data_IF_323027242816
#
_entry.id   IF_323027242816
#
_cell.length_a   1.000
_cell.length_b   1.000
_cell.length_c   1.000
_cell.angle_alpha   90.00
_cell.angle_beta   90.00
_cell.angle_gamma   90.00
#
_symmetry.space_group_name_H-M   'P 1'
#
loop_
_entity.id
_entity.type
_entity.pdbx_description
1 polymer ?
#
# COMPACT_ATOMS: atom_id res chain seq x y z
N UNK A 1 -30.46 59.54 13.92
CA UNK A 1 -29.90 59.33 12.49
C UNK A 1 -28.22 60.05 12.91
N UNK A 2 -27.29 59.86 12.37
CA UNK A 2 -26.02 60.08 12.39
C UNK A 2 -25.08 59.53 13.15
N UNK A 3 -23.95 58.89 12.91
CA UNK A 3 -22.42 58.30 12.88
C UNK A 3 -22.05 58.74 13.91
N UNK A 4 -21.34 57.81 15.20
CA UNK A 4 -19.85 57.07 14.65
C UNK A 4 -18.93 56.43 15.52
N UNK A 5 -18.04 55.78 14.44
CA UNK A 5 -16.86 55.21 14.67
C UNK A 5 -16.12 54.74 16.09
N UNK A 6 -15.90 53.05 16.01
CA UNK A 6 -15.22 52.74 16.85
C UNK A 6 -13.79 52.32 17.09
N UNK A 7 -12.52 52.90 17.69
CA UNK A 7 -11.35 52.45 17.48
C UNK A 7 -10.71 52.72 18.56
N UNK A 8 -10.33 51.80 19.27
CA UNK A 8 -8.99 51.86 19.84
C UNK A 8 -7.92 50.10 19.87
N UNK A 9 -7.27 49.98 19.40
CA UNK A 9 -5.89 49.05 19.79
C UNK A 9 -5.00 49.96 20.79
N UNK A 10 -3.84 49.12 20.56
CA UNK A 10 -3.11 47.70 20.46
C UNK A 10 -2.64 46.93 21.98
N UNK A 11 -1.77 46.11 21.73
CA UNK A 11 -1.36 45.06 20.81
C UNK A 11 -0.53 43.55 21.69
N UNK A 12 -0.47 42.51 20.79
CA UNK A 12 0.67 41.40 21.19
C UNK A 12 0.48 40.48 20.14
N UNK A 13 1.31 40.98 19.09
CA UNK A 13 1.17 39.99 17.53
C UNK A 13 1.98 38.85 18.36
N UNK A 14 1.99 37.76 18.12
CA UNK A 14 3.16 36.51 18.10
C UNK A 14 3.05 35.75 16.97
N UNK A 15 4.29 35.90 16.62
CA UNK A 15 4.81 34.87 15.21
C UNK A 15 4.49 33.45 15.46
N UNK A 16 3.95 32.35 14.40
CA UNK A 16 5.17 32.48 13.72
C UNK A 16 4.49 31.64 12.33
N UNK A 17 4.75 32.07 11.03
CA UNK A 17 4.32 31.92 9.83
C UNK A 17 5.64 31.21 8.73
N UNK A 18 5.34 30.03 8.88
CA UNK A 18 6.18 28.83 7.99
C UNK A 18 5.91 27.51 8.22
N UNK A 19 5.05 27.39 6.48
CA UNK A 19 5.11 26.02 6.23
C UNK A 19 4.80 26.30 4.79
N UNK A 20 4.94 27.22 3.86
CA UNK A 20 5.00 26.61 2.45
C UNK A 20 6.33 24.97 2.87
N UNK A 21 6.56 24.19 2.01
CA UNK A 21 6.34 24.09 0.31
C UNK A 21 5.67 22.71 -0.46
N UNK A 22 4.89 22.89 -1.41
CA UNK A 22 4.68 21.94 -2.03
C UNK A 22 5.84 21.39 -2.70
N UNK A 23 5.56 19.77 -2.81
CA UNK A 23 6.80 19.54 -3.59
C UNK A 23 6.75 19.59 -5.36
N UNK A 24 7.01 20.51 -5.92
CA UNK A 24 7.03 20.46 -7.49
C UNK A 24 8.87 20.29 -7.89
N UNK A 25 8.27 19.14 -8.30
CA UNK A 25 9.31 18.95 -9.01
C UNK A 25 9.42 17.84 -10.38
N UNK A 26 8.78 18.28 -11.49
CA UNK A 26 8.80 17.24 -12.85
C UNK A 26 10.51 16.87 -13.61
N UNK A 27 10.38 16.21 -14.60
CA UNK A 27 11.26 16.02 -15.51
C UNK A 27 12.71 15.44 -15.02
N UNK A 28 13.40 15.02 -15.91
CA UNK A 28 15.04 14.13 -16.63
C UNK A 28 15.83 13.58 -15.24
N UNK A 29 15.89 12.26 -15.70
CA UNK A 29 16.79 11.17 -15.88
C UNK A 29 17.63 10.95 -14.94
N UNK A 30 17.92 9.74 -14.63
CA UNK A 30 19.23 9.32 -13.62
C UNK A 30 19.35 9.67 -12.14
N UNK A 31 18.37 9.25 -11.51
CA UNK A 31 17.87 8.42 -9.92
C UNK A 31 18.60 7.57 -9.96
N UNK A 32 19.73 7.69 -9.10
CA UNK A 32 21.20 6.61 -8.96
C UNK A 32 20.00 5.48 -8.23
N UNK A 33 20.15 4.23 -9.32
CA UNK A 33 19.30 3.04 -8.59
C UNK A 33 20.12 2.69 -7.48
N UNK A 34 19.67 2.95 -6.10
CA UNK A 34 19.91 2.20 -4.61
C UNK A 34 20.04 0.68 -5.15
N UNK A 35 20.75 -0.02 -4.87
CA UNK A 35 20.43 -1.24 -4.96
C UNK A 35 19.31 -1.90 -4.42
N UNK A 36 18.88 -2.29 -5.53
CA UNK A 36 16.97 -2.60 -4.95
C UNK A 36 17.28 -4.20 -4.59
N UNK A 37 17.08 -3.92 -3.11
CA UNK A 37 17.04 -5.38 -2.25
C UNK A 37 15.48 -5.87 -2.79
N UNK A 38 16.08 -6.79 -3.92
CA UNK A 38 14.59 -7.32 -4.69
C UNK A 38 13.86 -7.91 -3.47
N UNK A 39 12.70 -7.48 -3.65
CA UNK A 39 11.67 -8.25 -2.75
C UNK A 39 11.13 -9.12 -3.46
N UNK A 40 11.28 -10.07 -3.16
CA UNK A 40 10.67 -11.52 -3.96
C UNK A 40 9.07 -11.28 -3.72
N UNK A 41 8.44 -11.09 -4.84
CA UNK A 41 7.57 -11.27 -5.17
C UNK A 41 6.57 -12.38 -5.07
N UNK A 42 5.47 -12.36 -4.97
CA UNK A 42 4.37 -13.54 -4.14
C UNK A 42 2.90 -13.40 -4.75
N UNK A 43 2.18 -14.23 -5.12
CA UNK A 43 0.83 -14.54 -5.04
C UNK A 43 0.58 -13.63 -6.69
N UNK A 44 -0.50 -14.21 -7.29
CA UNK A 44 -0.95 -13.23 -8.65
C UNK A 44 -1.03 -12.03 -8.65
N UNK A 45 -0.67 -11.13 -7.24
CA UNK A 45 -1.01 -10.12 -7.36
C UNK A 45 0.74 -9.16 -7.68
N UNK A 46 2.04 -10.26 -7.42
CA UNK A 46 3.23 -10.13 -7.63
C UNK A 46 3.65 -8.69 -6.35
N UNK A 47 2.71 -8.67 -5.17
CA UNK A 47 3.33 -8.11 -3.97
C UNK A 47 4.47 -8.98 -3.25
N UNK A 48 5.52 -7.91 -2.71
CA UNK A 48 6.37 -8.52 -1.14
C UNK A 48 5.01 -9.07 -0.37
N UNK A 49 5.77 -10.00 0.37
CA UNK A 49 5.27 -10.37 1.75
C UNK A 49 4.67 -8.99 2.74
N UNK A 50 3.49 -8.90 2.77
CA UNK A 50 2.83 -7.80 3.37
C UNK A 50 2.67 -7.68 4.69
N UNK A 51 2.92 -9.12 5.38
CA UNK A 51 2.30 -9.92 6.74
C UNK A 51 0.70 -10.06 6.82
N UNK A 52 0.59 -10.60 5.23
CA UNK A 52 -1.25 -11.21 5.30
C UNK A 52 -1.09 -12.24 5.39
N UNK A 53 -1.96 -13.19 5.67
CA UNK A 53 -2.32 -14.50 6.01
C UNK A 53 -2.24 -15.18 4.52
N UNK A 54 -1.10 -16.46 4.06
CA UNK A 54 -0.67 -16.71 3.11
C UNK A 54 -1.05 -18.33 3.01
N UNK A 55 -1.17 -18.95 1.79
CA UNK A 55 -1.29 -20.38 1.87
C UNK A 55 -0.61 -20.59 0.43
N UNK A 56 0.18 -21.81 0.69
CA UNK A 56 1.12 -22.55 0.06
C UNK A 56 0.27 -23.74 -1.02
N UNK A 57 0.38 -23.29 -2.86
CA UNK A 57 -0.65 -24.40 -3.25
C UNK A 57 0.50 -25.55 -3.30
N UNK A 58 -0.26 -26.77 -3.28
CA UNK A 58 0.41 -27.89 -3.21
C UNK A 58 0.99 -28.18 -4.69
N UNK A 59 0.01 -27.99 -5.46
CA UNK A 59 0.78 -28.71 -6.71
C UNK A 59 2.07 -27.66 -7.73
N UNK A 60 1.69 -26.40 -6.99
CA UNK A 60 3.11 -25.35 -7.65
C UNK A 60 3.80 -24.94 -6.09
N UNK A 61 3.90 -24.83 -5.20
CA UNK A 61 4.37 -25.01 -4.17
C UNK A 61 5.22 -23.07 -3.68
N UNK A 62 3.77 -22.53 -4.85
CA UNK A 62 4.16 -21.12 -4.61
C UNK A 62 3.39 -20.13 -3.66
N UNK A 63 3.36 -19.40 -2.99
CA UNK A 63 2.53 -18.84 -1.79
C UNK A 63 1.39 -17.91 -2.28
N UNK A 64 0.65 -17.62 -2.25
CA UNK A 64 -0.53 -16.73 -2.76
C UNK A 64 -1.33 -16.01 -1.29
N UNK A 65 -1.88 -14.69 -1.44
CA UNK A 65 -2.30 -14.70 -0.49
C UNK A 65 -4.00 -14.72 0.23
N UNK A 66 -4.38 -15.31 1.08
CA UNK A 66 -5.45 -15.84 1.01
C UNK A 66 -6.94 -15.07 0.75
N UNK A 67 -6.73 -13.46 0.85
CA UNK A 67 -7.61 -12.59 0.41
C UNK A 67 -7.33 -12.60 -1.27
N UNK A 68 -6.61 -13.19 -2.11
CA UNK A 68 -6.54 -12.55 -3.30
C UNK A 68 -7.07 -13.91 -3.94
N UNK A 69 -7.14 -14.93 -3.26
CA UNK A 69 -7.92 -16.31 -3.67
C UNK A 69 -9.01 -16.78 -3.35
N UNK A 70 -9.61 -15.72 -2.24
CA UNK A 70 -10.85 -15.86 -1.84
C UNK A 70 -11.09 -17.57 -0.59
N UNK A 71 -10.09 -17.68 -0.37
CA UNK A 71 -9.91 -18.59 0.47
C UNK A 71 -10.04 -18.09 1.68
N UNK A 72 -10.61 -18.65 3.01
CA UNK A 72 -10.79 -18.70 4.69
C UNK A 72 -9.15 -19.10 5.02
N UNK A 73 -8.29 -18.30 5.99
CA UNK A 73 -7.13 -18.81 6.29
C UNK A 73 -6.90 -19.79 7.13
N UNK A 74 -8.14 -20.12 7.96
CA UNK A 74 -8.47 -21.11 8.95
C UNK A 74 -8.67 -22.77 8.28
N UNK A 75 -9.22 -22.44 6.78
CA UNK A 75 -9.60 -23.60 5.72
C UNK A 75 -7.76 -23.60 4.83
N UNK A 76 -7.15 -22.89 4.77
CA UNK A 76 -6.27 -22.89 4.04
C UNK A 76 -4.76 -23.29 5.47
N UNK A 77 -5.02 -23.73 6.50
CA UNK A 77 -4.20 -24.14 7.62
C UNK A 77 -4.61 -25.34 7.60
N UNK A 78 -5.97 -25.93 7.57
CA UNK A 78 -6.08 -27.33 7.23
C UNK A 78 -6.07 -28.25 6.38
N UNK A 79 -6.17 -27.64 5.19
CA UNK A 79 -6.34 -28.69 4.06
C UNK A 79 -5.48 -28.31 2.62
N UNK A 80 -5.35 -29.08 1.76
CA UNK A 80 -4.38 -28.94 0.82
C UNK A 80 -4.83 -27.94 -0.38
N UNK A 81 -4.58 -26.68 -0.20
CA UNK A 81 -5.05 -25.87 -0.82
C UNK A 81 -4.65 -26.14 -2.52
N UNK A 82 -4.97 -25.92 -3.68
CA UNK A 82 -4.61 -25.76 -4.81
C UNK A 82 -4.92 -24.69 -5.57
N UNK A 83 -4.00 -23.83 -6.52
CA UNK A 83 -4.25 -22.33 -7.02
C UNK A 83 -5.02 -21.95 -7.87
N UNK A 84 -5.80 -21.16 -8.63
CA UNK A 84 -6.39 -21.38 -10.21
C UNK A 84 -5.46 -21.65 -11.11
N UNK A 85 -4.40 -21.26 -10.74
CA UNK A 85 -3.19 -20.95 -12.01
C UNK A 85 -2.89 -22.84 -12.21
N UNK A 86 -2.89 -23.65 -11.30
CA UNK A 86 -2.58 -25.04 -11.42
C UNK A 86 -3.71 -25.07 -12.40
N UNK A 87 -3.63 -27.02 -13.43
CA UNK A 87 -4.72 -27.24 -13.97
C UNK A 87 -5.03 -28.03 -13.28
N UNK A 88 -6.50 -27.61 -12.93
CA UNK A 88 -7.61 -28.40 -11.98
C UNK A 88 -7.44 -29.68 -12.96
N UNK A 89 -7.20 -30.58 -12.99
CA UNK A 89 -7.86 -32.07 -13.90
C UNK A 89 -9.00 -32.36 -13.03
N UNK A 90 -9.68 -31.96 -13.85
CA UNK A 90 -11.52 -32.08 -14.20
C UNK A 90 -10.89 -33.46 -15.23
N UNK A 91 -10.58 -35.03 -14.57
CA UNK A 91 -10.88 -36.03 -15.57
C UNK A 91 -12.05 -36.02 -15.93
N UNK A 92 -12.02 -36.67 -17.17
CA UNK A 92 -12.98 -36.08 -18.43
C UNK A 92 -14.24 -37.44 -17.96
#
# INVERSE_FOLDING_TARGET
MTTRSKTKRPDSSKDDTAEETQPMSNDTAERKKKPQKSKKLYCICQQPYDGNPMVQCDSCREWFHCSCVNLDPDEAEDMDWTCNSCPKTAEK
#
